data_IF_488222694582
#
_entry.id   IF_488222694582
#
_cell.length_a   1.000
_cell.length_b   1.000
_cell.length_c   1.000
_cell.angle_alpha   90.00
_cell.angle_beta   90.00
_cell.angle_gamma   90.00
#
_symmetry.space_group_name_H-M   'P 1'
#
loop_
_entity.id
_entity.type
_entity.pdbx_description
1 polymer ?
#
# COMPACT_ATOMS: atom_id res chain seq x y z
N UNK A 1 -13.60 15.90 1.73
CA UNK A 1 -14.07 15.32 2.37
C UNK A 1 -14.23 16.31 3.63
N UNK A 2 -15.05 17.11 3.47
CA UNK A 2 -14.68 18.67 4.47
C UNK A 2 -15.53 18.22 5.94
N UNK A 3 -14.30 18.51 6.36
CA UNK A 3 -14.74 18.76 8.24
C UNK A 3 -14.35 17.67 8.81
N UNK A 4 -14.35 16.17 8.13
CA UNK A 4 -14.03 14.75 9.04
C UNK A 4 -12.64 14.71 8.95
N UNK A 5 -12.27 14.27 10.84
CA UNK A 5 -10.82 14.09 10.88
C UNK A 5 -10.43 12.27 10.95
N UNK A 6 -9.36 12.39 10.69
CA UNK A 6 -8.87 11.06 10.54
C UNK A 6 -9.14 9.91 11.93
N UNK A 7 -9.26 8.77 12.18
CA UNK A 7 -9.58 7.91 13.32
C UNK A 7 -8.44 7.68 14.09
N UNK A 8 -7.71 7.58 13.44
CA UNK A 8 -6.31 8.33 13.68
C UNK A 8 -5.22 8.56 12.60
N UNK A 9 -4.55 10.23 13.95
CA UNK A 9 -3.62 10.35 12.51
C UNK A 9 -2.34 10.49 12.94
N UNK A 10 -1.26 10.42 12.00
CA UNK A 10 -0.17 10.11 12.47
C UNK A 10 0.54 11.30 12.76
N UNK A 11 1.60 10.96 12.66
CA UNK A 11 2.71 12.29 13.57
C UNK A 11 4.50 12.30 12.31
N UNK A 12 4.19 13.63 11.88
CA UNK A 12 5.56 14.11 11.22
C UNK A 12 6.08 15.42 11.81
N UNK A 13 7.12 14.80 12.73
CA UNK A 13 7.57 16.21 13.65
C UNK A 13 8.92 16.59 12.69
N UNK A 14 9.61 15.61 11.94
CA UNK A 14 11.09 15.95 11.31
C UNK A 14 10.74 15.23 9.98
N UNK A 15 10.72 16.21 8.75
CA UNK A 15 11.10 16.35 7.56
C UNK A 15 11.59 16.97 7.14
N UNK A 16 12.18 16.33 5.76
CA UNK A 16 12.56 17.49 4.66
C UNK A 16 11.69 17.10 3.48
N UNK A 17 12.54 17.88 2.34
CA UNK A 17 12.09 18.51 1.10
C UNK A 17 13.14 18.72 -0.12
N UNK A 18 13.18 17.60 -0.81
CA UNK A 18 13.97 17.82 -2.21
C UNK A 18 13.09 17.97 -3.42
N UNK A 19 13.89 18.87 -4.46
CA UNK A 19 12.89 19.33 -5.56
C UNK A 19 13.90 18.80 -6.35
N UNK A 20 13.43 18.43 -7.67
CA UNK A 20 14.11 17.46 -8.68
C UNK A 20 13.93 18.59 -10.07
N UNK A 21 12.65 19.11 -9.80
CA UNK A 21 12.24 19.65 -10.92
C UNK A 21 12.30 21.05 -10.94
N UNK A 22 13.17 21.94 -12.57
CA UNK A 22 13.80 23.16 -12.62
C UNK A 22 12.79 23.96 -12.89
N UNK A 23 10.99 23.85 -12.98
CA UNK A 23 10.41 24.24 -13.34
C UNK A 23 9.83 25.03 -11.84
N UNK A 24 10.29 24.65 -10.81
CA UNK A 24 9.28 25.31 -9.36
C UNK A 24 10.37 25.71 -8.67
N UNK A 25 10.19 27.24 -8.63
CA UNK A 25 10.60 28.21 -7.90
C UNK A 25 10.54 27.85 -6.11
N UNK A 26 11.85 28.64 -5.29
CA UNK A 26 11.25 28.41 -3.79
C UNK A 26 10.25 28.89 -3.54
N UNK A 27 9.68 29.67 -3.77
CA UNK A 27 8.07 30.20 -3.42
C UNK A 27 7.33 29.29 -3.85
N UNK A 28 7.26 28.92 -4.62
CA UNK A 28 6.38 27.36 -4.59
C UNK A 28 6.53 26.53 -3.79
N UNK A 29 7.65 26.00 -3.67
CA UNK A 29 7.92 25.11 -2.66
C UNK A 29 8.02 25.56 -0.91
N UNK A 30 7.68 26.21 -0.80
CA UNK A 30 7.71 26.94 0.29
C UNK A 30 6.15 27.02 0.55
N UNK A 31 5.37 27.90 -0.41
CA UNK A 31 3.73 27.64 -0.07
C UNK A 31 3.07 26.21 -0.25
N UNK A 32 3.90 25.40 -1.29
CA UNK A 32 3.27 24.02 -1.11
C UNK A 32 3.55 23.32 -0.08
N UNK A 33 4.34 23.55 0.75
CA UNK A 33 4.96 22.85 2.00
C UNK A 33 3.89 23.36 3.25
N UNK A 34 3.63 24.69 3.45
CA UNK A 34 2.86 25.21 4.07
C UNK A 34 1.24 24.91 4.17
N UNK A 35 0.81 24.81 2.74
CA UNK A 35 -0.40 24.73 2.42
C UNK A 35 -0.51 23.46 3.25
N UNK A 36 0.05 22.13 2.41
CA UNK A 36 0.42 20.88 3.36
C UNK A 36 0.27 20.64 4.57
N UNK A 37 1.00 21.72 5.05
CA UNK A 37 1.35 21.48 6.62
C UNK A 37 -0.29 22.01 7.31
N UNK A 38 -0.93 22.73 6.55
CA UNK A 38 -2.22 23.29 6.93
C UNK A 38 -3.25 22.08 7.20
N UNK A 39 -3.37 21.40 5.77
CA UNK A 39 -3.99 20.69 5.62
C UNK A 39 -3.94 19.69 6.15
N UNK A 40 -2.70 18.83 6.68
CA UNK A 40 -2.78 17.96 7.50
C UNK A 40 -3.00 18.42 8.87
N UNK A 41 -2.69 19.37 9.24
CA UNK A 41 -3.27 20.09 10.58
C UNK A 41 -4.92 19.79 10.89
N UNK A 42 -5.62 20.42 10.08
CA UNK A 42 -7.10 20.09 9.62
C UNK A 42 -7.19 18.93 9.99
N UNK A 43 -6.53 17.67 9.17
CA UNK A 43 -7.30 16.46 9.28
C UNK A 43 -6.91 15.51 10.79
N UNK A 44 -6.28 16.06 11.36
CA UNK A 44 -5.49 15.97 12.75
C UNK A 44 -3.95 15.28 12.83
N UNK A 45 -3.61 15.62 11.92
CA UNK A 45 -1.97 15.22 11.48
C UNK A 45 -1.61 16.19 12.56
N UNK A 46 -0.05 15.62 13.37
CA UNK A 46 0.52 16.26 13.91
C UNK A 46 2.01 16.74 12.97
N UNK A 47 1.95 17.67 12.25
CA UNK A 47 2.63 17.61 11.20
C UNK A 47 3.32 19.01 11.39
N UNK A 48 4.88 18.94 11.84
CA UNK A 48 5.60 20.39 11.98
C UNK A 48 5.62 21.30 10.52
N UNK A 49 5.10 22.34 11.26
CA UNK A 49 5.28 23.56 9.86
C UNK A 49 6.57 23.82 9.18
N UNK A 50 7.50 23.74 9.72
CA UNK A 50 9.30 23.70 9.03
C UNK A 50 9.72 22.02 8.86
N UNK A 51 10.56 22.24 8.01
CA UNK A 51 11.69 21.14 7.86
C UNK A 51 12.86 21.32 8.65
N UNK A 52 13.21 20.28 9.02
CA UNK A 52 14.61 20.38 9.85
C UNK A 52 15.52 20.78 8.63
N UNK A 53 15.65 20.44 7.42
CA UNK A 53 17.09 21.37 6.85
C UNK A 53 16.02 22.30 5.84
N UNK A 54 16.42 23.67 5.19
CA UNK A 54 15.81 24.15 4.38
C UNK A 54 15.56 23.50 2.93
N UNK A 55 14.99 23.22 1.76
CA UNK A 55 14.29 22.31 1.11
C UNK A 55 15.63 22.66 -0.07
N UNK A 56 15.57 21.60 -0.59
CA UNK A 56 17.05 21.75 -1.87
C UNK A 56 16.27 21.65 -3.28
N UNK A 57 17.39 22.51 -3.88
CA UNK A 57 16.61 22.02 -5.39
C UNK A 57 18.02 21.27 -6.01
N UNK A 58 17.81 20.57 -6.73
CA UNK A 58 18.97 19.85 -7.17
C UNK A 58 18.70 18.81 -8.58
N UNK A 59 19.56 18.94 -9.74
CA UNK A 59 19.25 18.29 -10.84
C UNK A 59 18.59 16.72 -10.97
N UNK A 60 18.45 16.34 -11.42
CA UNK A 60 17.82 14.62 -11.39
C UNK A 60 19.52 13.72 -11.83
N UNK A 61 20.34 14.29 -11.98
CA UNK A 61 21.35 13.45 -12.60
C UNK A 61 21.88 12.44 -11.60
N UNK A 62 22.33 13.69 -10.35
CA UNK A 62 22.61 12.93 -9.08
C UNK A 62 21.80 12.35 -8.27
N UNK A 63 20.09 11.95 -8.29
CA UNK A 63 19.55 11.50 -7.76
C UNK A 63 19.55 10.91 -6.15
N UNK A 64 20.61 9.95 -6.36
CA UNK A 64 21.26 8.98 -4.82
C UNK A 64 22.08 9.41 -4.09
N UNK A 65 22.98 10.15 -4.84
CA UNK A 65 23.67 11.25 -3.73
C UNK A 65 23.16 12.24 -3.15
N UNK A 66 22.22 13.07 -3.96
CA UNK A 66 21.29 14.03 -3.31
C UNK A 66 20.56 13.29 -2.37
N UNK A 67 20.03 12.60 -2.93
CA UNK A 67 19.08 12.20 -1.71
C UNK A 67 19.60 11.67 -0.35
N UNK A 68 20.99 10.88 -0.35
CA UNK A 68 21.52 10.18 0.81
C UNK A 68 22.40 11.42 1.16
N UNK A 69 23.04 12.49 0.73
CA UNK A 69 23.82 13.70 1.56
C UNK A 69 22.47 14.57 1.98
N UNK A 70 21.52 14.98 1.47
CA UNK A 70 20.36 15.78 2.46
C UNK A 70 19.90 14.64 3.51
N UNK A 71 19.17 13.31 3.29
CA UNK A 71 19.16 12.29 4.13
C UNK A 71 20.29 12.70 5.73
N UNK A 72 21.34 12.35 5.47
CA UNK A 72 22.66 12.42 6.39
C UNK A 72 22.78 14.06 7.24
N UNK A 73 22.74 14.79 6.16
CA UNK A 73 22.41 16.45 6.49
C UNK A 73 21.89 16.74 7.60
N UNK A 74 20.32 16.52 7.58
CA UNK A 74 18.87 16.67 8.20
C UNK A 74 19.46 15.44 9.75
N UNK A 75 19.64 14.50 9.75
CA UNK A 75 20.45 13.36 10.59
C UNK A 75 21.17 14.09 11.54
N UNK A 76 22.19 14.52 11.26
CA UNK A 76 23.36 15.28 11.70
C UNK A 76 22.45 16.57 13.18
N UNK A 77 21.55 17.04 12.39
CA UNK A 77 20.86 18.40 13.17
C UNK A 77 19.94 17.91 14.01
N UNK A 78 19.68 16.59 14.02
CA UNK A 78 18.59 15.68 15.00
C UNK A 78 18.84 15.59 16.14
N UNK A 79 18.87 15.67 17.28
CA UNK A 79 19.20 14.58 18.56
C UNK A 79 18.69 12.95 18.37
N UNK A 80 17.87 12.92 17.44
CA UNK A 80 17.12 12.17 17.80
C UNK A 80 17.16 11.02 16.39
N UNK A 81 17.32 9.79 16.77
CA UNK A 81 17.84 9.07 15.49
C UNK A 81 17.39 8.52 14.03
N UNK A 82 15.95 9.14 13.98
CA UNK A 82 14.66 8.92 13.30
C UNK A 82 13.96 10.45 12.34
N UNK A 83 14.49 10.63 11.05
CA UNK A 83 13.57 11.45 10.15
C UNK A 83 12.22 10.97 9.81
N UNK A 84 11.12 11.13 9.87
CA UNK A 84 10.21 10.85 9.93
C UNK A 84 9.56 11.05 8.10
N UNK A 85 9.51 11.54 7.54
CA UNK A 85 9.63 12.13 6.01
C UNK A 85 10.39 12.71 5.12
N UNK A 86 10.65 11.96 3.84
CA UNK A 86 10.96 13.04 2.73
C UNK A 86 9.90 12.96 1.83
N UNK A 87 9.56 14.47 1.38
CA UNK A 87 8.65 14.56 -0.13
C UNK A 87 9.99 15.18 -1.24
N UNK A 88 9.18 14.92 -1.60
CA UNK A 88 10.37 14.58 -3.33
C UNK A 88 9.42 15.36 -4.11
N UNK A 89 9.95 16.76 -5.11
CA UNK A 89 9.44 16.92 -5.90
C UNK A 89 9.73 16.54 -7.51
N UNK A 90 8.94 16.03 -8.24
CA UNK A 90 9.54 15.03 -9.13
C UNK A 90 9.01 16.12 -10.50
N UNK A 91 10.05 16.03 -11.89
CA UNK A 91 9.07 16.88 -13.42
C UNK A 91 8.49 15.76 -14.00
N UNK A 92 7.56 16.01 -14.52
CA UNK A 92 6.40 15.62 -14.81
C UNK A 92 6.20 14.23 -15.66
N UNK A 93 7.61 13.90 -15.99
CA UNK A 93 7.80 12.87 -17.01
C UNK A 93 8.92 12.13 -16.06
N UNK A 94 8.97 11.74 -15.35
CA UNK A 94 10.05 11.54 -14.05
C UNK A 94 10.24 10.17 -13.63
N UNK A 95 9.93 9.00 -15.12
CA UNK A 95 9.52 7.52 -14.74
C UNK A 95 10.63 6.57 -14.21
N UNK A 96 11.55 6.69 -14.17
CA UNK A 96 13.26 6.55 -13.84
C UNK A 96 13.36 6.95 -12.46
N UNK A 97 13.41 8.61 -12.70
CA UNK A 97 13.81 9.36 -11.39
C UNK A 97 13.24 8.85 -10.25
N UNK A 98 11.30 8.29 -10.26
CA UNK A 98 10.58 8.37 -9.28
C UNK A 98 10.95 6.57 -8.67
N UNK A 99 11.22 5.68 -9.67
CA UNK A 99 11.91 4.64 -9.55
C UNK A 99 13.35 4.31 -8.35
N UNK A 100 14.05 5.55 -8.87
CA UNK A 100 15.42 5.80 -8.32
C UNK A 100 15.00 6.07 -6.78
N UNK A 101 14.47 7.36 -6.51
CA UNK A 101 14.04 7.47 -5.20
C UNK A 101 13.48 6.54 -4.44
N UNK A 102 12.02 5.98 -4.91
CA UNK A 102 11.96 4.92 -3.92
C UNK A 102 12.72 3.87 -3.52
N UNK A 103 13.49 2.96 -4.34
CA UNK A 103 14.58 1.97 -4.24
C UNK A 103 15.49 3.14 -3.23
N UNK A 104 16.12 4.33 -3.41
CA UNK A 104 17.06 4.27 -2.69
C UNK A 104 16.09 4.36 -1.25
N UNK A 105 15.36 4.96 -1.04
CA UNK A 105 14.14 5.90 0.02
C UNK A 105 13.74 4.12 0.61
N UNK A 106 13.61 3.17 0.23
CA UNK A 106 12.69 1.79 0.72
C UNK A 106 13.89 0.72 0.91
N UNK A 107 15.00 1.37 0.49
CA UNK A 107 16.10 -0.09 0.58
C UNK A 107 17.84 0.60 1.55
N UNK A 108 17.76 1.83 0.74
CA UNK A 108 18.77 1.90 1.10
C UNK A 108 18.97 2.83 2.48
N UNK A 109 18.06 3.53 2.73
CA UNK A 109 18.34 4.87 3.94
C UNK A 109 16.86 4.19 4.63
N UNK A 110 16.00 3.50 4.31
CA UNK A 110 14.88 3.15 5.38
C UNK A 110 14.11 4.43 5.55
N UNK A 111 13.70 5.23 4.92
CA UNK A 111 12.76 6.48 5.37
C UNK A 111 11.53 6.45 4.41
N UNK A 112 10.12 6.84 5.09
CA UNK A 112 9.00 7.11 3.84
C UNK A 112 9.09 8.31 3.39
N UNK A 113 9.07 7.87 2.08
CA UNK A 113 8.52 9.33 1.29
C UNK A 113 7.97 9.50 0.22
N UNK A 114 7.11 10.60 0.00
CA UNK A 114 6.15 11.36 -0.60
C UNK A 114 6.53 11.84 -1.75
N UNK A 115 6.57 11.17 -3.11
CA UNK A 115 6.51 12.06 -4.49
C UNK A 115 5.57 12.51 -4.79
N UNK A 116 5.74 14.08 -4.93
CA UNK A 116 4.70 14.94 -5.68
C UNK A 116 5.12 15.15 -7.14
N UNK A 117 4.34 15.57 -7.89
CA UNK A 117 4.74 15.95 -9.29
C UNK A 117 4.42 17.58 -9.48
N UNK A 118 5.39 18.01 -10.21
CA UNK A 118 5.99 19.18 -10.47
C UNK A 118 4.27 19.99 -10.92
N UNK A 119 3.76 19.87 -11.68
CA UNK A 119 2.52 20.11 -12.09
C UNK A 119 1.80 20.49 -11.10
N UNK A 120 1.51 19.22 -10.14
CA UNK A 120 1.09 19.51 -9.12
C UNK A 120 1.08 20.44 -7.70
N UNK A 121 2.26 20.57 -7.80
CA UNK A 121 2.98 21.98 -6.91
C UNK A 121 3.03 23.51 -7.74
N UNK A 122 2.53 23.23 -8.70
CA UNK A 122 2.91 24.52 -9.03
C UNK A 122 1.03 24.82 -9.57
N UNK A 123 0.21 24.13 -9.64
CA UNK A 123 -1.13 23.93 -9.53
C UNK A 123 -1.95 23.40 -8.19
N UNK A 124 -1.30 24.22 -6.86
CA UNK A 124 -1.93 23.29 -5.80
C UNK A 124 -3.55 23.76 -5.46
N UNK A 125 -4.08 22.82 -5.01
CA UNK A 125 -5.30 22.73 -4.98
C UNK A 125 -5.70 22.20 -3.81
N UNK A 126 -6.57 22.33 -2.82
CA UNK A 126 -7.22 21.78 -1.52
C UNK A 126 -7.37 20.17 -2.00
N UNK A 127 -8.10 20.05 -3.27
CA UNK A 127 -8.18 18.49 -3.27
C UNK A 127 -7.00 17.91 -3.65
N UNK A 128 -6.37 17.76 -4.20
CA UNK A 128 -5.12 17.34 -4.50
C UNK A 128 -4.31 17.08 -3.03
N UNK A 129 -4.14 18.42 -2.36
CA UNK A 129 -3.44 17.74 -0.99
C UNK A 129 -4.31 17.16 0.43
N UNK A 130 -5.64 17.14 0.08
CA UNK A 130 -6.64 16.49 0.75
C UNK A 130 -6.06 14.57 0.37
N UNK A 131 -5.71 14.97 -0.90
CA UNK A 131 -5.70 13.13 -1.79
C UNK A 131 -4.08 13.27 -1.34
N UNK A 132 -3.39 13.99 -1.00
CA UNK A 132 -1.97 13.42 -0.53
C UNK A 132 -2.01 13.35 0.86
N UNK A 133 -2.52 14.08 1.68
CA UNK A 133 -3.19 13.69 3.25
C UNK A 133 -3.20 12.46 3.74
N UNK A 134 -4.07 12.16 2.98
CA UNK A 134 -4.93 10.57 3.10
C UNK A 134 -3.85 9.36 2.74
N UNK A 135 -2.90 9.72 1.88
CA UNK A 135 -1.76 9.08 1.59
C UNK A 135 -0.71 9.12 2.96
N UNK A 136 -0.50 9.83 3.38
CA UNK A 136 0.88 9.94 4.24
C UNK A 136 0.20 9.79 5.75
N UNK A 137 -1.23 9.74 6.10
CA UNK A 137 -1.75 9.40 7.36
C UNK A 137 -1.60 8.11 7.29
N UNK A 138 -1.80 6.74 6.56
CA UNK A 138 -1.42 5.53 6.32
C UNK A 138 0.09 5.31 6.28
N UNK A 139 0.77 6.25 5.55
CA UNK A 139 2.41 5.51 5.58
C UNK A 139 2.83 6.23 7.03
N UNK A 140 2.36 7.08 7.36
CA UNK A 140 2.57 7.23 9.01
C UNK A 140 1.83 6.90 9.89
N UNK A 141 1.13 5.39 9.59
CA UNK A 141 0.87 4.14 10.68
C UNK A 141 -0.63 5.09 11.03
N UNK A 142 -1.19 6.11 10.64
CA UNK A 142 -2.93 6.44 10.72
C UNK A 142 -3.58 5.81 10.00
N UNK A 143 -5.02 5.35 10.48
CA UNK A 143 -5.96 5.08 9.84
C UNK A 143 -7.07 6.11 9.50
N UNK A 144 -7.45 6.44 8.05
CA UNK A 144 -7.93 7.45 7.80
C UNK A 144 -9.78 7.37 8.43
N UNK A 145 -10.03 6.11 7.67
CA UNK A 145 -11.35 5.52 8.14
C UNK A 145 -11.50 3.99 8.79
N UNK A 146 -12.35 4.07 9.64
CA UNK A 146 -12.98 2.21 9.91
C UNK A 146 -14.52 1.99 9.80
N UNK A 147 -14.92 1.07 9.46
CA UNK A 147 -15.80 0.44 9.43
C UNK A 147 -16.65 0.58 10.59
N UNK A 148 -18.14 1.21 10.76
CA UNK A 148 -18.40 1.47 12.46
C UNK A 148 -18.78 0.24 12.89
N UNK A 149 -19.38 -0.74 11.93
CA UNK A 149 -19.85 -2.24 12.50
C UNK A 149 -18.47 -2.91 12.78
N UNK A 150 -17.50 -2.43 12.61
CA UNK A 150 -15.89 -3.27 12.89
C UNK A 150 -15.48 -2.83 14.64
N UNK A 151 -15.64 -1.24 14.69
CA UNK A 151 -15.75 -0.59 15.94
C UNK A 151 -16.76 -1.47 17.49
N UNK A 152 -17.69 -1.67 16.68
CA UNK A 152 -19.30 -2.05 17.25
C UNK A 152 -18.73 -3.69 16.99
N UNK A 153 -17.90 -4.14 16.53
CA UNK A 153 -17.82 -5.87 16.30
C UNK A 153 -18.87 -6.43 15.79
N UNK A 154 -19.36 -5.86 14.72
CA UNK A 154 -20.78 -6.21 14.03
C UNK A 154 -20.27 -7.07 12.57
N UNK A 155 -19.41 -7.18 12.09
CA UNK A 155 -18.82 -7.37 10.85
C UNK A 155 -19.13 -9.27 11.21
N UNK A 156 -20.31 -9.48 10.06
CA UNK A 156 -20.57 -10.72 9.87
C UNK A 156 -19.36 -11.47 9.93
N UNK A 157 -19.44 -12.92 10.16
CA UNK A 157 -18.62 -13.63 10.23
C UNK A 157 -16.96 -12.70 10.87
N UNK A 158 -16.24 -11.96 10.50
CA UNK A 158 -15.23 -11.21 10.90
C UNK A 158 -15.19 -11.06 11.94
N UNK A 159 -16.39 -10.28 12.67
CA UNK A 159 -16.15 -10.00 14.25
C UNK A 159 -16.20 -11.40 15.36
N UNK A 160 -16.78 -12.36 14.80
CA UNK A 160 -16.67 -13.69 16.02
C UNK A 160 -15.63 -13.78 16.35
N UNK A 161 -14.28 -14.32 15.32
CA UNK A 161 -13.14 -14.76 15.52
C UNK A 161 -12.33 -14.62 15.34
N UNK A 162 -10.84 -14.00 15.99
CA UNK A 162 -9.79 -13.57 15.05
C UNK A 162 -9.57 -13.84 13.44
N UNK A 163 -9.86 -13.16 12.59
CA UNK A 163 -9.91 -12.96 10.94
C UNK A 163 -8.91 -12.36 10.49
N UNK A 164 -7.96 -12.88 10.09
CA UNK A 164 -7.08 -12.54 8.64
C UNK A 164 -7.43 -12.37 7.38
N UNK A 165 -7.38 -10.93 6.78
CA UNK A 165 -7.97 -11.10 5.13
C UNK A 165 -6.50 -11.16 4.28
N UNK A 166 -6.06 -11.94 3.76
CA UNK A 166 -4.76 -11.72 2.84
C UNK A 166 -5.62 -10.68 1.52
N UNK A 167 -4.70 -10.14 0.49
CA UNK A 167 -4.76 -10.30 -0.71
C UNK A 167 -3.55 -10.38 -1.59
N UNK A 168 -3.45 -11.03 -2.91
CA UNK A 168 -2.53 -11.62 -3.48
C UNK A 168 -2.49 -11.43 -4.79
N UNK A 169 -1.84 -10.63 -5.48
CA UNK A 169 -1.98 -10.05 -6.96
C UNK A 169 -0.24 -10.57 -7.78
N UNK A 170 -0.46 -11.02 -8.88
CA UNK A 170 0.84 -11.23 -9.54
C UNK A 170 0.97 -9.95 -10.83
N UNK A 171 1.96 -9.63 -11.39
CA UNK A 171 2.18 -8.52 -12.34
C UNK A 171 3.06 -9.37 -12.96
N UNK A 172 2.48 -9.71 -14.13
CA UNK A 172 3.97 -10.37 -15.10
C UNK A 172 4.33 -8.82 -16.22
N UNK A 173 5.51 -9.16 -16.70
CA UNK A 173 6.20 -8.02 -17.56
C UNK A 173 5.20 -7.74 -18.78
N UNK A 174 5.18 -6.61 -19.28
CA UNK A 174 4.38 -6.50 -20.69
C UNK A 174 5.20 -7.36 -21.92
N UNK A 175 3.92 -7.86 -22.81
CA UNK A 175 4.33 -8.34 -23.94
C UNK A 175 6.02 -7.74 -24.46
N UNK A 176 6.46 -8.46 -25.18
CA UNK A 176 7.72 -8.23 -25.82
C UNK A 176 8.83 -8.55 -24.70
N UNK A 177 8.55 -8.44 -23.68
CA UNK A 177 9.85 -8.61 -22.57
C UNK A 177 10.20 -10.01 -21.77
N UNK A 178 9.76 -10.90 -22.74
CA UNK A 178 10.54 -12.52 -22.05
C UNK A 178 11.21 -12.62 -21.70
N UNK A 179 12.13 -12.01 -20.69
CA UNK A 179 13.40 -12.34 -19.61
C UNK A 179 13.10 -11.66 -18.44
N UNK A 180 12.04 -10.61 -18.66
CA UNK A 180 11.78 -10.07 -16.93
C UNK A 180 11.02 -10.96 -16.32
N UNK A 181 10.89 -10.85 -14.62
CA UNK A 181 10.37 -11.78 -13.75
C UNK A 181 9.24 -11.19 -13.91
N UNK A 182 8.48 -12.08 -13.03
CA UNK A 182 7.20 -11.89 -12.81
C UNK A 182 7.42 -11.72 -11.13
N UNK A 183 6.54 -10.87 -10.49
CA UNK A 183 6.34 -9.79 -9.20
C UNK A 183 5.12 -10.81 -8.93
N UNK A 184 5.10 -11.25 -7.46
CA UNK A 184 4.13 -11.64 -6.62
C UNK A 184 4.08 -10.24 -5.36
N UNK A 185 2.70 -9.90 -5.06
CA UNK A 185 2.71 -9.21 -3.45
C UNK A 185 1.28 -9.97 -3.03
N UNK A 186 1.71 -10.07 -1.77
CA UNK A 186 1.07 -10.56 -0.16
C UNK A 186 0.97 -9.78 0.04
N UNK A 187 -0.56 -9.06 0.70
CA UNK A 187 -0.67 -8.08 1.80
C UNK A 187 -1.82 -9.12 2.31
N UNK A 188 -1.50 -8.85 3.79
CA UNK A 188 -2.24 -9.66 5.19
C UNK A 188 -2.48 -8.09 6.12
N UNK A 189 -4.16 -8.28 6.51
CA UNK A 189 -4.40 -7.67 7.50
C UNK A 189 -3.60 -7.63 8.91
N UNK A 190 -3.41 -6.15 9.37
CA UNK A 190 -2.58 -6.22 10.85
C UNK A 190 -3.65 -5.73 12.12
N UNK A 191 -4.48 -5.63 12.32
CA UNK A 191 -5.62 -5.18 13.23
C UNK A 191 -6.99 -6.27 13.12
N UNK A 192 -7.20 -6.92 13.90
CA UNK A 192 -8.71 -7.16 14.67
C UNK A 192 -9.45 -6.44 15.30
N UNK A 193 -11.01 -6.32 15.77
CA UNK A 193 -11.46 -6.76 14.11
C UNK A 193 -11.61 -5.81 13.30
N UNK A 194 -10.66 -4.95 13.10
CA UNK A 194 -10.95 -3.37 12.35
C UNK A 194 -10.61 -3.40 11.06
N UNK A 195 -9.50 -4.23 10.95
CA UNK A 195 -9.06 -4.47 9.31
C UNK A 195 -8.97 -3.88 9.05
N UNK A 196 -8.05 -2.36 9.11
CA UNK A 196 -7.61 -0.90 8.37
C UNK A 196 -6.11 -1.29 7.89
N UNK A 197 -4.78 -1.80 8.57
CA UNK A 197 -3.83 -2.17 8.74
C UNK A 197 -3.39 -3.42 7.41
N UNK A 198 -2.50 -3.08 7.04
CA UNK A 198 -2.04 -4.06 6.15
C UNK A 198 -0.68 -3.94 5.87
N UNK A 199 -0.06 -4.88 6.21
CA UNK A 199 1.50 -5.21 5.55
C UNK A 199 1.42 -5.99 4.23
N UNK A 200 2.52 -5.75 3.61
CA UNK A 200 2.82 -5.93 2.50
C UNK A 200 4.50 -7.20 2.06
N UNK A 201 3.97 -8.07 1.64
CA UNK A 201 5.52 -8.75 1.42
C UNK A 201 5.70 -9.11 -0.60
N UNK A 202 6.94 -8.79 -0.97
CA UNK A 202 7.05 -8.89 -2.38
C UNK A 202 8.01 -9.63 -2.87
N UNK A 203 7.82 -10.47 -3.63
CA UNK A 203 8.41 -11.90 -3.92
C UNK A 203 8.91 -11.83 -5.57
N UNK A 204 10.09 -12.24 -5.92
CA UNK A 204 10.22 -12.05 -7.29
C UNK A 204 10.27 -13.49 -7.99
N UNK A 205 9.21 -14.04 -8.84
CA UNK A 205 9.43 -15.27 -9.42
C UNK A 205 9.60 -15.48 -10.94
N UNK A 206 9.75 -17.05 -11.36
CA UNK A 206 10.16 -16.99 -12.99
C UNK A 206 9.04 -16.24 -13.49
N UNK A 207 9.36 -16.25 -14.88
CA UNK A 207 8.55 -15.90 -15.79
C UNK A 207 7.27 -16.22 -16.21
N UNK A 208 6.75 -15.86 -16.23
CA UNK A 208 4.71 -15.82 -16.19
C UNK A 208 4.20 -16.85 -15.67
N UNK A 209 4.58 -17.61 -14.75
CA UNK A 209 4.15 -18.16 -13.53
C UNK A 209 2.96 -17.46 -12.85
N UNK A 210 1.99 -18.22 -13.16
CA UNK A 210 0.88 -17.53 -12.36
C UNK A 210 0.46 -18.07 -11.09
N UNK A 211 1.15 -19.12 -10.30
CA UNK A 211 1.28 -19.79 -8.99
C UNK A 211 2.15 -18.64 -7.71
N UNK A 212 1.63 -17.91 -6.96
CA UNK A 212 2.47 -17.87 -5.86
C UNK A 212 3.61 -18.49 -5.35
N UNK A 213 4.84 -18.59 -5.68
CA UNK A 213 5.75 -19.69 -5.60
C UNK A 213 6.25 -19.09 -3.52
N UNK A 214 6.20 -18.08 -2.96
CA UNK A 214 6.52 -17.75 -2.06
C UNK A 214 5.43 -17.29 -0.74
N UNK A 215 4.36 -18.07 -0.73
CA UNK A 215 3.15 -18.22 0.17
C UNK A 215 3.87 -18.97 0.92
N UNK A 216 4.38 -20.25 0.75
CA UNK A 216 5.61 -21.03 1.70
C UNK A 216 6.49 -22.06 1.43
N UNK A 217 7.91 -21.56 1.53
CA UNK A 217 9.01 -22.41 1.34
C UNK A 217 8.75 -23.82 1.71
N UNK A 218 8.70 -24.74 1.05
CA UNK A 218 8.81 -26.13 1.11
C UNK A 218 9.87 -26.82 1.48
N UNK A 219 11.39 -25.82 1.29
CA UNK A 219 12.63 -26.63 0.99
C UNK A 219 13.17 -26.27 2.85
N UNK A 220 12.84 -25.28 3.24
CA UNK A 220 13.39 -24.90 4.90
C UNK A 220 11.78 -25.53 5.89
N UNK A 221 10.85 -25.51 4.84
CA UNK A 221 9.37 -25.26 5.81
C UNK A 221 9.21 -24.49 7.04
N UNK A 222 10.47 -22.99 7.09
CA UNK A 222 9.95 -21.95 8.02
C UNK A 222 10.07 -21.04 7.74
N UNK A 223 10.35 -20.81 6.39
CA UNK A 223 9.90 -19.31 5.72
C UNK A 223 8.59 -19.62 5.19
N UNK A 224 8.01 -17.81 4.08
CA UNK A 224 7.35 -17.95 3.45
C UNK A 224 6.29 -16.44 3.66
N UNK A 225 5.60 -16.14 2.68
CA UNK A 225 5.10 -14.76 3.09
C UNK A 225 3.51 -15.41 4.06
N UNK A 226 2.89 -16.07 3.63
CA UNK A 226 2.18 -16.48 4.61
C UNK A 226 2.31 -16.59 6.09
N UNK A 227 3.11 -17.51 6.07
CA UNK A 227 3.99 -17.93 7.51
C UNK A 227 4.34 -16.15 8.42
N UNK A 228 5.12 -15.48 7.75
CA UNK A 228 4.97 -14.32 7.87
C UNK A 228 4.20 -13.23 8.69
N UNK A 229 3.05 -13.05 7.63
CA UNK A 229 2.10 -12.46 7.80
C UNK A 229 0.92 -13.00 9.25
N UNK A 230 1.49 -14.23 9.21
CA UNK A 230 0.94 -15.38 10.52
C UNK A 230 0.80 -14.80 11.90
N UNK A 231 2.61 -14.47 11.37
CA UNK A 231 3.32 -14.09 12.86
C UNK A 231 3.23 -12.64 13.28
N UNK A 232 3.29 -11.66 12.02
CA UNK A 232 2.88 -10.71 12.09
C UNK A 232 1.60 -10.15 12.64
N UNK A 233 0.65 -11.15 12.16
CA UNK A 233 -0.94 -10.75 13.09
C UNK A 233 -0.79 -11.21 14.17
N UNK A 234 -0.08 -11.85 15.04
CA UNK A 234 -0.09 -12.98 16.11
C UNK A 234 0.42 -11.39 17.02
N UNK A 235 2.04 -11.31 16.53
CA UNK A 235 2.36 -10.02 17.28
C UNK A 235 1.18 -8.52 17.81
N UNK A 236 1.11 -8.70 16.32
CA UNK A 236 -0.09 -7.01 16.51
C UNK A 236 -1.19 -7.13 17.36
N UNK A 237 -1.36 -7.86 17.17
CA UNK A 237 -3.45 -8.54 17.55
C UNK A 237 -3.63 -9.14 19.14
N UNK A 238 -2.44 -10.07 19.90
CA UNK A 238 -2.42 -10.98 20.21
C UNK A 238 -2.70 -12.05 20.22
N UNK A 239 -3.82 -12.67 19.28
CA UNK A 239 -4.49 -13.15 18.73
C UNK A 239 -3.90 -14.12 17.00
N UNK A 240 -4.07 -15.86 17.16
CA UNK A 240 -3.55 -16.29 15.99
C UNK A 240 -5.13 -16.66 15.36
N UNK A 241 -4.73 -16.28 14.03
CA UNK A 241 -6.65 -16.27 13.20
C UNK A 241 -7.22 -17.88 13.14
N UNK A 242 -8.33 -17.59 13.53
CA UNK A 242 -8.79 -18.69 13.46
C UNK A 242 -9.57 -19.17 11.87
N UNK A 243 -9.50 -17.76 11.50
CA UNK A 243 -10.16 -17.80 9.80
C UNK A 243 -9.13 -17.24 9.21
N UNK A 244 -8.89 -17.35 7.80
CA UNK A 244 -7.97 -17.05 6.53
C UNK A 244 -9.17 -16.62 5.83
N UNK A 245 -9.03 -15.65 4.91
CA UNK A 245 -9.87 -14.69 3.54
C UNK A 245 -8.68 -14.68 2.80
N UNK A 246 -8.40 -15.16 1.55
CA UNK A 246 -7.67 -14.85 1.46
C UNK A 246 -8.30 -14.47 -0.30
N UNK A 247 -7.99 -13.18 -0.81
CA UNK A 247 -8.81 -13.02 -1.79
C UNK A 247 -7.03 -12.82 -3.02
N UNK A 248 -7.63 -13.24 -4.02
CA UNK A 248 -6.48 -14.03 -5.72
C UNK A 248 -6.67 -12.97 -6.66
N UNK A 249 -6.26 -12.13 -7.01
CA UNK A 249 -6.97 -11.68 -8.78
C UNK A 249 -5.44 -11.97 -9.84
N UNK A 250 -5.92 -11.77 -10.71
CA UNK A 250 -4.92 -11.68 -11.96
C UNK A 250 -4.66 -13.30 -11.83
N UNK A 251 -5.68 -14.30 -11.72
CA UNK A 251 -5.77 -15.71 -12.35
C UNK A 251 -6.79 -15.57 -13.61
N UNK A 252 -6.15 -16.30 -14.64
CA UNK A 252 -7.10 -16.57 -15.50
C UNK A 252 -8.03 -17.75 -15.36
N UNK A 253 -9.12 -17.93 -16.32
CA UNK A 253 -9.76 -18.86 -15.90
C UNK A 253 -9.49 -20.08 -15.87
N UNK A 254 -8.24 -20.74 -17.36
CA UNK A 254 -8.03 -22.18 -17.43
C UNK A 254 -7.04 -22.46 -16.80
N UNK A 255 -6.37 -21.74 -15.30
CA UNK A 255 -5.30 -21.99 -14.24
C UNK A 255 -6.21 -21.95 -13.00
N UNK A 256 -7.11 -21.52 -12.97
CA UNK A 256 -7.84 -20.90 -11.20
C UNK A 256 -7.87 -22.15 -10.60
N UNK A 257 -7.79 -23.74 -11.05
CA UNK A 257 -8.01 -25.03 -10.27
C UNK A 257 -6.69 -25.41 -9.94
N UNK A 258 -5.50 -25.59 -10.94
CA UNK A 258 -4.29 -25.53 -10.35
C UNK A 258 -3.42 -24.37 -9.25
N UNK A 259 -3.80 -23.18 -9.19
CA UNK A 259 -3.66 -22.20 -8.84
C UNK A 259 -4.66 -22.56 -7.10
N UNK A 260 -5.03 -22.75 -7.01
CA UNK A 260 -6.32 -22.73 -5.88
C UNK A 260 -5.68 -24.02 -5.11
N UNK A 261 -5.18 -25.12 -5.98
CA UNK A 261 -5.02 -26.70 -5.02
C UNK A 261 -3.81 -26.24 -4.45
N UNK A 262 -2.33 -25.68 -5.43
CA UNK A 262 -1.01 -25.31 -5.31
C UNK A 262 -0.87 -24.34 -4.02
N UNK A 263 -1.53 -23.06 -3.86
CA UNK A 263 -1.80 -21.89 -3.00
C UNK A 263 -2.03 -22.09 -1.84
N UNK A 264 -3.64 -22.85 -1.45
CA UNK A 264 -4.19 -23.52 -1.15
C UNK A 264 -3.42 -24.15 0.30
N UNK A 265 -2.95 -25.25 -0.28
CA UNK A 265 -1.82 -26.58 0.35
C UNK A 265 -0.66 -25.58 0.77
N UNK A 266 0.27 -24.26 0.05
CA UNK A 266 1.12 -23.59 0.93
C UNK A 266 0.26 -22.47 1.81
N UNK A 267 -0.82 -22.35 1.89
CA UNK A 267 -1.18 -21.90 3.23
C UNK A 267 -1.38 -22.55 4.43
N UNK A 268 -1.73 -23.81 4.25
CA UNK A 268 -2.35 -25.00 5.00
C UNK A 268 -1.07 -25.23 5.47
N UNK A 269 0.55 -25.66 4.85
CA UNK A 269 1.95 -25.88 5.66
C UNK A 269 2.33 -24.69 6.42
N UNK A 270 1.73 -23.65 5.64
CA UNK A 270 2.66 -22.44 7.06
C UNK A 270 1.59 -22.41 7.64
N UNK A 271 0.50 -23.07 7.80
CA UNK A 271 -0.39 -22.84 9.51
C UNK A 271 0.09 -24.13 9.83
N UNK A 272 0.54 -25.17 9.80
CA UNK A 272 1.24 -26.74 10.28
C UNK A 272 2.42 -25.93 10.93
N UNK A 273 3.36 -25.54 10.10
CA UNK A 273 4.76 -25.27 10.54
C UNK A 273 4.90 -24.50 11.83
N UNK A 274 3.54 -23.58 12.15
CA UNK A 274 3.52 -22.52 13.05
C UNK A 274 3.17 -23.57 14.73
N UNK A 275 2.56 -24.29 14.38
CA UNK A 275 2.13 -24.88 15.39
C UNK A 275 1.18 -26.60 14.95
N UNK A 276 1.40 -27.56 15.29
CA UNK A 276 0.95 -29.16 15.45
C UNK A 276 -0.33 -28.87 15.18
N UNK A 277 -1.02 -29.28 14.07
CA UNK A 277 -2.97 -28.91 14.08
C UNK A 277 -3.19 -28.04 13.92
N UNK A 278 -2.69 -26.98 14.04
CA UNK A 278 -3.10 -25.56 13.91
C UNK A 278 -3.86 -25.34 12.13
N UNK A 279 -5.04 -25.64 12.45
CA UNK A 279 -5.56 -25.61 10.82
C UNK A 279 -7.03 -24.53 11.00
N UNK A 280 -6.98 -23.43 10.66
CA UNK A 280 -7.74 -22.52 10.73
C UNK A 280 -8.73 -22.74 9.40
N UNK A 281 -9.61 -21.96 9.45
CA UNK A 281 -10.68 -22.40 8.03
C UNK A 281 -10.17 -21.07 6.96
N UNK A 282 -9.77 -22.28 5.99
CA UNK A 282 -9.82 -21.27 4.89
C UNK A 282 -10.95 -20.52 3.81
N UNK A 283 -11.09 -19.41 3.43
CA UNK A 283 -12.18 -19.11 2.50
C UNK A 283 -11.47 -18.54 1.31
N UNK A 284 -11.41 -19.41 0.07
CA UNK A 284 -10.03 -18.50 -0.82
C UNK A 284 -11.20 -18.00 -1.90
N UNK A 285 -10.81 -17.09 -2.62
CA UNK A 285 -11.77 -15.94 -3.00
C UNK A 285 -10.72 -15.68 -4.70
N UNK A 286 -11.20 -16.17 -5.55
CA UNK A 286 -10.50 -15.51 -7.14
C UNK A 286 -11.66 -14.71 -7.38
N UNK A 287 -10.96 -13.48 -7.46
CA UNK A 287 -11.31 -11.81 -8.21
C UNK A 287 -10.95 -11.98 -9.78
N UNK A 288 -11.94 -11.77 -10.72
CA UNK A 288 -11.36 -11.25 -11.81
C UNK A 288 -12.07 -9.90 -12.27
N UNK A 289 -11.07 -8.66 -12.38
CA UNK A 289 -11.35 -7.72 -12.65
C UNK A 289 -11.67 -7.59 -13.92
N UNK A 290 -10.97 -7.86 -15.59
CA UNK A 290 -10.66 -7.80 -16.55
C UNK A 290 -11.72 -9.09 -16.77
N UNK A 291 -12.72 -8.88 -17.32
CA UNK A 291 -13.73 -9.79 -17.59
C UNK A 291 -14.99 -8.82 -18.60
N UNK A 292 -15.33 -9.79 -19.47
CA UNK A 292 -16.45 -9.14 -20.97
C UNK A 292 -17.74 -9.30 -20.02
N UNK A 293 -17.97 -9.67 -19.25
CA UNK A 293 -19.47 -9.73 -18.35
C UNK A 293 -19.26 -8.18 -18.26
N UNK A 294 -20.64 -7.73 -18.49
CA UNK A 294 -21.96 -6.06 -18.23
C UNK A 294 -22.79 -5.76 -17.96
N UNK A 295 -22.55 -4.97 -16.48
CA UNK A 295 -24.41 -4.88 -16.12
C UNK A 295 -24.76 -3.46 -16.75
N UNK A 296 -26.01 -3.40 -17.23
CA UNK A 296 -26.38 -1.90 -17.78
C UNK A 296 -27.64 -1.87 -16.61
N UNK A 297 -28.07 -0.43 -16.46
CA UNK A 297 -29.30 -0.17 -15.60
C UNK A 297 -30.34 -0.40 -16.34
N UNK A 298 -31.47 -0.89 -15.92
CA UNK A 298 -32.86 -1.24 -17.02
C UNK A 298 -33.34 0.07 -16.96
N UNK A 299 -33.27 1.12 -16.78
CA UNK A 299 -33.59 2.25 -17.00
C UNK A 299 -32.75 3.34 -17.01
N UNK A 300 -32.93 4.30 -17.92
CA UNK A 300 -31.79 5.16 -18.30
C UNK A 300 -32.01 6.43 -17.62
N UNK A 301 -33.23 6.51 -17.22
CA UNK A 301 -33.28 8.01 -16.17
C UNK A 301 -33.55 7.18 -14.56
N UNK A 302 -33.12 6.24 -14.16
CA UNK A 302 -33.06 6.00 -12.82
C UNK A 302 -31.47 5.26 -12.23
N UNK A 303 -30.37 5.77 -12.23
CA UNK A 303 -29.45 5.10 -11.87
C UNK A 303 -29.40 5.07 -10.61
N UNK A 304 -30.24 4.41 -9.45
CA UNK A 304 -30.42 4.60 -8.25
C UNK A 304 -31.27 3.28 -7.83
N UNK A 305 -32.51 3.40 -8.62
CA UNK A 305 -33.29 2.05 -9.13
C UNK A 305 -32.76 0.67 -8.21
N UNK A 306 -33.32 0.35 -7.36
CA UNK A 306 -33.04 -1.35 -7.25
C UNK A 306 -33.96 -2.55 -7.90
N UNK A 307 -34.57 -1.35 -9.03
CA UNK A 307 -34.62 -2.58 -10.03
C UNK A 307 -34.03 -2.69 -10.87
N UNK A 308 -33.29 -3.82 -10.99
CA UNK A 308 -33.35 -4.91 -11.81
C UNK A 308 -31.82 -3.90 -12.46
N UNK A 309 -30.94 -5.31 -12.46
CA UNK A 309 -29.56 -5.01 -13.46
C UNK A 309 -29.40 -5.95 -14.63
N UNK A 310 -29.93 -5.65 -15.85
CA UNK A 310 -29.65 -6.90 -16.91
C UNK A 310 -27.89 -6.81 -17.41
N UNK A 311 -27.78 -8.26 -18.01
CA UNK A 311 -26.54 -9.00 -17.66
C UNK A 311 -26.52 -9.25 -19.78
N UNK A 312 -25.28 -8.68 -20.29
CA UNK A 312 -25.23 -9.12 -21.52
C UNK A 312 -23.99 -9.93 -21.64
N UNK A 313 -24.12 -11.03 -21.87
CA UNK A 313 -22.72 -11.88 -22.32
C UNK A 313 -22.59 -11.80 -23.71
N UNK A 314 -21.21 -11.31 -24.44
CA UNK A 314 -20.74 -11.62 -25.48
C UNK A 314 -20.88 -13.42 -26.01
N UNK A 315 -21.44 -14.24 -26.63
CA UNK A 315 -20.90 -15.13 -27.14
C UNK A 315 -19.94 -15.57 -28.11
#
# INVERSE_FOLDING_TARGET
MMKKKFVNAGTVQRWICINFAENVSEAFIEAFCNELASVCLEHGLKFNLRPVVPHLSAPPANVERVVKDRYFEAKEKIKENKLDLLIVILPDDSGLLYGNVKRICETDIGIISQCCKAKKVLEVNHQFLEGLVLKLNVKMGGRNAVLVDAIAKRIPVISELPTIIFGADISHPNPGKWSSPTFSAVVASQDWPEITTYAALVSKQPNRRAIIEDLFNTRDNVSGGIREHLISFKEKTGFKPSRIIFYRDGVNQGHSSQVLIHEVDAIRRACNSLEDNYQPRITFIVVQKGHHTKFFPYHQDDPSSEQGMYCQGQS
#
